data_IF_838383698929
#
_entry.id   IF_838383698929
#
_cell.length_a   1.000
_cell.length_b   1.000
_cell.length_c   1.000
_cell.angle_alpha   90.00
_cell.angle_beta   90.00
_cell.angle_gamma   90.00
#
_symmetry.space_group_name_H-M   'P 1'
#
loop_
_entity.id
_entity.type
_entity.pdbx_description
1 polymer ?
#
# COMPACT_ATOMS: atom_id res chain seq x y z
N UNK A 1 -7.95 -9.01 38.20
CA UNK A 1 -8.50 -10.21 36.67
C UNK A 1 -7.22 -9.50 35.83
N UNK A 2 -6.20 -10.67 35.20
CA UNK A 2 -5.65 -10.72 34.68
C UNK A 2 -6.46 -10.25 33.53
N UNK A 3 -5.93 -9.19 32.25
CA UNK A 3 -6.30 -8.84 31.36
C UNK A 3 -5.77 -10.56 30.14
N UNK A 4 -7.19 -10.70 29.43
CA UNK A 4 -7.18 -11.65 28.34
C UNK A 4 -6.37 -11.30 27.42
N UNK A 5 -5.64 -12.58 27.32
CA UNK A 5 -4.81 -12.57 25.97
C UNK A 5 -5.52 -12.60 24.71
N UNK A 6 -4.81 -11.67 24.19
CA UNK A 6 -5.21 -11.68 22.64
C UNK A 6 -4.39 -12.68 21.86
N UNK A 7 -5.24 -13.27 21.65
CA UNK A 7 -4.66 -14.91 20.80
C UNK A 7 -4.11 -14.05 19.40
N UNK A 8 -2.76 -14.23 18.93
CA UNK A 8 -2.60 -13.55 17.92
C UNK A 8 -2.97 -14.40 16.60
N UNK A 9 -3.94 -14.17 16.46
CA UNK A 9 -4.37 -14.35 14.78
C UNK A 9 -2.80 -15.26 13.43
N UNK A 10 -2.68 -16.11 13.47
CA UNK A 10 -1.67 -16.27 12.80
C UNK A 10 -2.45 -15.89 11.31
N UNK A 11 -1.04 -14.67 10.56
CA UNK A 11 -1.74 -14.39 9.68
C UNK A 11 -2.04 -15.75 8.70
N UNK A 12 -3.32 -15.55 8.03
CA UNK A 12 -3.32 -16.59 6.64
C UNK A 12 -2.63 -16.23 5.84
N UNK A 13 -1.39 -16.94 5.47
CA UNK A 13 -0.62 -17.49 4.17
C UNK A 13 -1.63 -17.83 3.21
N UNK A 14 -2.08 -16.91 2.27
CA UNK A 14 -2.80 -17.14 1.17
C UNK A 14 -1.62 -17.82 0.26
N UNK A 15 -1.63 -18.58 0.24
CA UNK A 15 -0.23 -19.11 -0.96
C UNK A 15 -1.43 -18.68 -2.34
N UNK A 16 -0.45 -18.62 -3.49
CA UNK A 16 -1.24 -18.20 -4.74
C UNK A 16 -1.38 -19.59 -5.46
N UNK A 17 -2.88 -19.33 -5.88
CA UNK A 17 -3.58 -20.22 -6.27
C UNK A 17 -2.52 -20.95 -7.75
N UNK A 18 -1.92 -20.16 -8.37
CA UNK A 18 -1.03 -20.22 -9.44
C UNK A 18 0.57 -19.73 -9.14
N UNK A 19 1.19 -20.16 -9.68
CA UNK A 19 2.68 -19.84 -10.14
C UNK A 19 2.55 -18.54 -10.62
N UNK A 20 3.60 -17.50 -10.45
CA UNK A 20 3.62 -16.36 -10.58
C UNK A 20 4.93 -15.67 -11.30
N UNK A 21 5.02 -15.43 -12.11
CA UNK A 21 6.55 -15.10 -13.09
C UNK A 21 6.37 -13.10 -12.71
N UNK A 22 7.79 -12.88 -12.01
CA UNK A 22 8.14 -11.72 -11.77
C UNK A 22 8.64 -10.70 -12.77
N UNK A 23 8.05 -10.08 -13.06
CA UNK A 23 8.42 -8.81 -14.56
C UNK A 23 8.75 -7.20 -14.32
N UNK A 24 9.77 -6.92 -14.78
CA UNK A 24 10.37 -5.42 -14.49
C UNK A 24 9.31 -4.56 -15.31
N UNK A 25 8.53 -3.90 -14.74
CA UNK A 25 7.75 -2.73 -15.07
C UNK A 25 8.58 -1.36 -15.39
N UNK A 26 10.00 -1.01 -15.09
CA UNK A 26 10.77 0.08 -15.60
C UNK A 26 12.24 -0.67 -16.65
N UNK A 27 12.38 -0.94 -17.37
CA UNK A 27 13.49 -1.43 -17.78
C UNK A 27 15.18 -0.83 -16.87
N UNK A 28 16.17 -1.81 -16.10
CA UNK A 28 16.97 -1.27 -15.62
C UNK A 28 17.05 -0.88 -13.86
N UNK A 29 15.43 -1.35 -13.17
CA UNK A 29 15.46 -0.83 -11.48
C UNK A 29 14.50 -2.08 -11.34
N UNK A 30 15.19 -2.72 -10.62
CA UNK A 30 15.20 -3.81 -10.18
C UNK A 30 13.71 -3.94 -8.75
N UNK A 31 14.04 -2.84 -8.18
CA UNK A 31 12.81 -2.55 -6.96
C UNK A 31 11.81 -2.43 -8.25
N UNK A 32 11.61 -2.14 -9.25
CA UNK A 32 10.03 -2.05 -9.95
C UNK A 32 10.09 -2.97 -10.81
N UNK A 33 9.76 -4.11 -10.05
CA UNK A 33 9.05 -5.12 -10.41
C UNK A 33 7.80 -5.99 -10.40
N UNK A 34 6.69 -6.34 -11.00
CA UNK A 34 5.43 -7.09 -10.50
C UNK A 34 5.02 -8.55 -10.56
N UNK A 35 4.31 -9.01 -9.80
CA UNK A 35 3.87 -10.44 -10.42
C UNK A 35 3.27 -10.92 -11.28
N UNK A 36 3.18 -11.57 -12.74
CA UNK A 36 1.83 -12.03 -12.98
C UNK A 36 1.64 -13.35 -13.01
N UNK A 37 0.56 -13.67 -13.47
CA UNK A 37 -0.36 -15.13 -13.53
C UNK A 37 0.76 -16.31 -14.63
N UNK A 38 1.67 -17.01 -14.12
CA UNK A 38 1.95 -18.30 -14.73
C UNK A 38 0.88 -18.87 -16.26
N UNK A 39 -0.11 -18.80 -15.85
CA UNK A 39 -1.22 -19.89 -16.64
C UNK A 39 -1.58 -18.76 -18.19
N UNK A 40 -1.10 -17.88 -18.29
CA UNK A 40 -1.68 -16.88 -19.03
C UNK A 40 -1.14 -17.28 -20.53
N UNK A 41 -1.49 -17.11 -22.07
CA UNK A 41 -1.02 -17.05 -23.17
C UNK A 41 -0.16 -15.89 -23.58
N UNK A 42 0.81 -16.67 -24.59
CA UNK A 42 2.15 -15.64 -24.36
C UNK A 42 1.67 -13.96 -25.12
N UNK A 43 0.44 -13.95 -26.10
CA UNK A 43 -0.30 -13.25 -26.36
C UNK A 43 -1.04 -12.16 -25.52
N UNK A 44 -1.79 -12.83 -24.60
CA UNK A 44 -1.97 -12.13 -23.43
C UNK A 44 -1.34 -11.58 -22.52
N UNK A 45 -0.05 -12.35 -22.63
CA UNK A 45 0.75 -12.37 -21.45
C UNK A 45 1.49 -10.77 -21.81
N UNK A 46 2.05 -10.56 -22.99
CA UNK A 46 2.86 -9.63 -23.61
C UNK A 46 1.69 -8.55 -23.39
N UNK A 47 0.56 -8.63 -24.03
CA UNK A 47 -0.51 -7.17 -23.80
C UNK A 47 -0.37 -6.75 -22.31
N UNK A 48 -0.94 -7.73 -21.28
CA UNK A 48 -0.81 -7.36 -19.60
C UNK A 48 0.57 -6.58 -19.29
N UNK A 49 1.79 -7.09 -19.81
CA UNK A 49 3.01 -6.56 -19.56
C UNK A 49 3.09 -5.18 -20.04
N UNK A 50 2.66 -4.99 -21.41
CA UNK A 50 3.13 -3.31 -22.27
C UNK A 50 2.05 -2.75 -21.73
N UNK A 51 0.78 -3.09 -21.18
CA UNK A 51 -0.56 -2.38 -20.70
C UNK A 51 0.07 -1.41 -18.46
N UNK A 52 1.02 -2.62 -18.19
CA UNK A 52 1.50 -2.25 -17.17
C UNK A 52 2.72 -1.65 -17.10
N UNK A 53 3.36 -1.65 -17.93
CA UNK A 53 4.70 -0.52 -18.30
C UNK A 53 3.83 0.21 -18.69
N UNK A 54 3.27 1.01 -19.54
CA UNK A 54 2.51 1.89 -20.00
C UNK A 54 1.71 3.14 -18.74
N UNK A 55 1.22 2.13 -18.01
CA UNK A 55 0.60 2.62 -16.47
C UNK A 55 1.76 2.77 -15.70
N UNK A 56 2.98 2.96 -15.54
CA UNK A 56 4.36 2.68 -14.22
C UNK A 56 4.12 3.59 -13.15
N UNK A 57 3.43 4.53 -13.67
CA UNK A 57 3.17 6.06 -12.79
C UNK A 57 1.81 5.67 -11.78
N UNK A 58 1.21 4.64 -12.33
CA UNK A 58 -0.05 3.97 -11.34
C UNK A 58 0.81 3.63 -9.91
N UNK A 59 1.56 3.49 -10.36
CA UNK A 59 2.51 1.80 -8.88
C UNK A 59 3.23 3.08 -7.87
N UNK A 60 2.67 2.66 -6.74
CA UNK A 60 3.39 3.54 -5.64
C UNK A 60 4.73 2.86 -5.06
N UNK A 61 6.19 3.16 -5.77
CA UNK A 61 6.84 2.29 -5.66
C UNK A 61 7.69 2.35 -3.77
N UNK A 62 7.30 3.61 -3.79
CA UNK A 62 7.96 4.47 -2.18
C UNK A 62 6.31 5.13 -2.01
N UNK A 63 6.98 5.33 -0.73
CA UNK A 63 5.63 5.92 0.34
C UNK A 63 5.42 7.17 -0.34
N UNK A 64 6.43 7.97 -0.57
CA UNK A 64 6.73 9.32 -1.98
C UNK A 64 5.11 9.62 -3.05
N UNK A 65 5.00 8.36 -3.96
CA UNK A 65 4.84 8.08 -4.84
C UNK A 65 2.99 7.82 -4.98
N UNK A 66 2.96 7.67 -3.68
CA UNK A 66 1.06 7.69 -2.68
C UNK A 66 1.02 9.16 -2.90
N UNK A 67 1.05 10.03 -4.27
CA UNK A 67 0.17 11.25 -4.10
C UNK A 67 -1.26 11.26 -4.29
N UNK A 68 -1.76 11.11 -2.77
CA UNK A 68 -3.59 11.45 -2.68
C UNK A 68 -4.29 11.86 -3.83
N UNK A 69 -5.38 11.55 -3.96
CA UNK A 69 -6.35 12.16 -4.04
C UNK A 69 -6.24 13.84 -4.24
N UNK A 70 -6.71 14.11 -5.67
CA UNK A 70 -6.42 15.64 -5.53
C UNK A 70 -7.82 15.95 -5.13
N UNK A 71 -7.76 16.81 -4.17
CA UNK A 71 -8.74 18.30 -3.40
C UNK A 71 -9.88 18.23 -3.98
N UNK A 72 -9.37 18.64 -5.36
CA UNK A 72 -10.33 19.47 -6.40
C UNK A 72 -11.02 18.57 -6.69
N UNK A 73 -10.72 17.11 -6.95
CA UNK A 73 -11.46 16.08 -7.77
C UNK A 73 -12.38 15.57 -5.80
N UNK A 74 -12.45 15.71 -5.26
CA UNK A 74 -13.07 15.04 -3.73
C UNK A 74 -12.61 15.46 -2.75
N UNK A 75 -13.06 16.19 -2.04
CA UNK A 75 -12.97 16.30 -0.59
C UNK A 75 -14.17 16.65 0.24
N UNK A 76 -14.23 15.44 1.26
CA UNK A 76 -14.95 15.96 2.43
C UNK A 76 -14.35 17.03 3.41
N UNK A 77 -15.21 17.62 3.68
CA UNK A 77 -15.28 18.81 4.48
C UNK A 77 -15.82 18.13 5.97
N UNK A 78 -15.22 18.44 7.02
CA UNK A 78 -15.40 17.86 8.37
C UNK A 78 -16.36 19.54 8.93
N UNK A 79 -17.62 18.91 9.36
CA UNK A 79 -18.69 20.01 10.04
C UNK A 79 -17.96 20.04 11.06
N UNK A 80 -16.81 21.47 11.45
CA UNK A 80 -16.35 22.03 12.25
C UNK A 80 -17.16 23.29 12.85
N UNK A 81 -17.29 23.44 13.95
CA UNK A 81 -17.93 24.65 14.42
C UNK A 81 -16.60 25.44 14.58
N UNK A 82 -16.46 26.78 13.63
CA UNK A 82 -15.29 27.50 13.90
C UNK A 82 -15.00 28.45 14.82
N UNK A 83 -15.87 28.11 15.91
CA UNK A 83 -15.44 28.86 17.09
C UNK A 83 -14.94 28.44 17.82
N UNK A 84 -14.57 27.09 17.76
CA UNK A 84 -13.98 26.11 18.90
C UNK A 84 -12.65 25.91 18.70
N UNK A 85 -11.68 26.32 19.61
CA UNK A 85 -10.12 26.43 19.48
C UNK A 85 -9.94 24.94 19.34
N UNK A 86 -8.78 24.92 18.23
CA UNK A 86 -7.95 23.50 18.16
C UNK A 86 -7.24 23.28 19.06
N UNK A 87 -7.56 22.21 19.70
CA UNK A 87 -6.70 21.41 20.58
C UNK A 87 -5.75 20.52 20.49
N UNK A 88 -4.58 20.80 20.55
CA UNK A 88 -3.17 20.01 20.11
C UNK A 88 -3.02 18.99 21.72
N UNK A 89 -3.71 17.79 20.94
CA UNK A 89 -3.41 16.45 22.20
C UNK A 89 -1.47 16.04 22.22
N UNK A 90 -1.41 15.72 23.11
CA UNK A 90 -0.08 15.04 23.60
C UNK A 90 -0.10 13.78 22.72
N UNK A 91 0.96 13.77 21.96
CA UNK A 91 1.40 12.32 21.03
C UNK A 91 2.09 11.76 22.23
N UNK A 92 1.03 10.63 22.08
CA UNK A 92 1.21 9.43 23.29
C UNK A 92 3.13 8.48 22.60
N UNK A 93 3.61 8.63 23.82
CA UNK A 93 4.54 7.28 23.71
C UNK A 93 4.43 5.97 23.35
N UNK A 94 4.72 5.45 22.12
CA UNK A 94 4.51 3.98 21.71
C UNK A 94 5.47 3.25 22.77
N UNK A 95 6.67 3.41 22.85
CA UNK A 95 7.09 2.80 23.51
C UNK A 95 8.56 2.30 22.34
N UNK A 96 9.70 2.17 22.49
CA UNK A 96 10.56 1.95 21.78
C UNK A 96 10.60 0.40 20.47
N UNK A 97 9.83 -0.21 20.95
CA UNK A 97 9.36 -1.61 20.11
C UNK A 97 8.42 -0.67 19.06
N UNK A 98 7.50 0.30 18.92
CA UNK A 98 6.32 0.50 18.30
C UNK A 98 6.86 1.70 17.56
N UNK A 99 7.87 2.95 18.32
CA UNK A 99 8.70 3.84 17.33
C UNK A 99 9.46 3.40 16.80
N UNK A 100 9.77 2.44 16.42
CA UNK A 100 10.69 1.95 15.40
C UNK A 100 9.84 1.64 14.10
N UNK A 101 8.56 1.19 14.39
CA UNK A 101 7.72 0.70 13.42
C UNK A 101 6.96 1.36 12.60
N UNK A 102 6.73 3.07 13.82
CA UNK A 102 5.87 4.40 13.11
C UNK A 102 6.95 5.50 12.74
N UNK A 103 8.23 4.94 11.99
CA UNK A 103 9.13 5.91 11.67
C UNK A 103 8.83 5.98 10.10
#
# INVERSE_FOLDING_TARGET
MPRPELKEETPIAVQPVEELHTVELILGDPDKTTKIGSKMKEDVREQVINCLRKNKDIFAWTSQDLEGIDPGVITHHLNLDPTIRPIKEKKQHFGPEKDKIIQ
#
